data_IF_046940810469
#
_entry.id   IF_046940810469
#
_cell.length_a   1.000
_cell.length_b   1.000
_cell.length_c   1.000
_cell.angle_alpha   90.00
_cell.angle_beta   90.00
_cell.angle_gamma   90.00
#
_symmetry.space_group_name_H-M   'P 1'
#
loop_
_entity.id
_entity.type
_entity.pdbx_description
1 polymer ?
#
# COMPACT_ATOMS: atom_id res chain seq x y z
N UNK A 1 -6.31 10.85 -4.04
CA UNK A 1 -7.49 11.20 -4.07
C UNK A 1 -8.22 12.05 -2.41
N UNK A 2 -8.63 11.65 -1.40
CA UNK A 2 -8.68 12.73 -0.14
C UNK A 2 -7.58 13.18 0.35
N UNK A 3 -6.90 12.39 0.76
CA UNK A 3 -5.54 12.81 1.33
C UNK A 3 -4.86 13.68 0.31
N UNK A 4 -5.27 13.56 -0.61
CA UNK A 4 -4.11 14.43 -1.54
C UNK A 4 -4.77 16.32 -1.37
N UNK A 5 -5.97 15.91 -1.70
CA UNK A 5 -6.81 16.87 -1.16
C UNK A 5 -6.55 18.07 -0.37
N UNK A 6 -6.67 17.18 1.41
CA UNK A 6 -5.94 17.61 2.45
C UNK A 6 -4.45 18.07 2.32
N UNK A 7 -3.60 17.38 2.03
CA UNK A 7 -2.44 18.13 1.89
C UNK A 7 -1.96 19.08 1.04
N UNK A 8 -3.04 18.87 0.16
CA UNK A 8 -2.89 20.02 -1.17
C UNK A 8 -3.37 21.49 -0.54
N UNK A 9 -4.53 21.27 0.55
CA UNK A 9 -5.43 21.98 0.95
C UNK A 9 -4.91 24.16 0.88
N UNK A 10 -3.38 24.00 1.21
CA UNK A 10 -2.79 25.35 1.43
C UNK A 10 -2.81 26.02 -0.43
N UNK A 11 -2.53 25.31 -1.02
CA UNK A 11 -2.48 25.18 -2.66
C UNK A 11 -3.22 25.63 -2.71
N UNK A 12 -4.87 24.92 -2.65
CA UNK A 12 -6.24 24.66 -3.40
C UNK A 12 -6.46 26.29 -2.69
N UNK A 13 -5.84 26.67 -1.25
CA UNK A 13 -6.64 27.98 -1.06
C UNK A 13 -5.80 29.32 -1.79
N UNK A 14 -4.95 29.26 -1.75
CA UNK A 14 -4.11 30.11 -2.41
C UNK A 14 -3.78 30.37 -3.82
N UNK A 15 -4.73 29.47 -4.62
CA UNK A 15 -5.19 29.62 -6.10
C UNK A 15 -6.13 29.96 -5.92
N UNK A 16 -7.37 30.13 -5.33
CA UNK A 16 -8.86 30.23 -4.84
C UNK A 16 -9.77 28.89 -5.93
N UNK A 17 -8.70 27.90 -5.63
CA UNK A 17 -9.33 26.58 -6.61
C UNK A 17 -11.26 25.95 -5.57
N UNK A 18 -11.39 25.98 -4.50
CA UNK A 18 -12.06 25.49 -3.42
C UNK A 18 -13.48 25.02 -4.15
N UNK A 19 -13.94 25.72 -4.88
CA UNK A 19 -15.12 25.56 -5.38
C UNK A 19 -15.31 24.16 -6.86
N UNK A 20 -13.68 24.44 -7.56
CA UNK A 20 -13.25 23.14 -8.41
C UNK A 20 -13.32 21.71 -8.04
N UNK A 21 -12.18 22.17 -6.26
CA UNK A 21 -12.48 20.67 -5.93
C UNK A 21 -13.54 20.51 -5.33
N UNK A 22 -14.38 21.08 -4.77
CA UNK A 22 -15.21 20.62 -3.99
C UNK A 22 -16.03 20.07 -5.17
N UNK A 23 -16.34 20.67 -6.21
CA UNK A 23 -16.83 19.59 -7.38
C UNK A 23 -16.47 18.77 -8.06
N UNK A 24 -15.79 18.34 -7.77
CA UNK A 24 -14.51 16.77 -8.26
C UNK A 24 -14.93 16.07 -6.91
N UNK A 25 -14.60 16.94 -5.97
CA UNK A 25 -15.33 15.84 -4.47
C UNK A 25 -16.45 15.31 -4.51
N UNK A 26 -17.11 16.31 -4.92
CA UNK A 26 -18.84 15.78 -4.77
C UNK A 26 -19.52 14.70 -6.32
N UNK A 27 -18.62 14.92 -6.89
CA UNK A 27 -18.78 13.66 -8.05
C UNK A 27 -18.04 12.50 -7.82
N UNK A 28 -16.82 12.60 -7.00
CA UNK A 28 -16.19 11.66 -7.00
C UNK A 28 -17.46 10.24 -5.91
N UNK A 29 -17.66 11.50 -4.83
CA UNK A 29 -18.50 11.17 -3.46
C UNK A 29 -19.83 10.45 -4.43
N UNK A 30 -20.45 11.15 -5.15
CA UNK A 30 -21.62 11.17 -5.62
C UNK A 30 -21.41 9.68 -6.59
N UNK A 31 -19.99 9.19 -6.86
CA UNK A 31 -19.94 7.63 -7.90
C UNK A 31 -19.97 6.90 -7.10
N UNK A 32 -19.59 6.97 -6.21
CA UNK A 32 -18.98 6.05 -4.96
C UNK A 32 -20.63 5.66 -4.39
N UNK A 33 -21.20 6.87 -3.60
CA UNK A 33 -22.45 6.57 -3.35
C UNK A 33 -23.35 5.85 -4.62
N UNK A 34 -23.73 6.21 -5.66
CA UNK A 34 -24.39 5.36 -6.74
C UNK A 34 -24.15 3.83 -6.57
N UNK A 35 -22.44 3.37 -6.85
CA UNK A 35 -21.93 2.05 -6.88
C UNK A 35 -22.83 1.32 -5.63
N UNK A 36 -22.34 2.02 -4.79
CA UNK A 36 -22.93 1.54 -3.29
C UNK A 36 -24.89 1.46 -3.16
N UNK A 37 -25.07 2.16 -3.61
CA UNK A 37 -27.00 2.53 -3.75
C UNK A 37 -27.08 1.30 -4.53
N UNK A 38 -26.31 0.52 -5.81
CA UNK A 38 -26.55 -0.61 -6.80
C UNK A 38 -26.59 -1.47 -5.80
N UNK A 39 -25.21 -1.59 -5.48
CA UNK A 39 -25.11 -2.95 -4.15
C UNK A 39 -26.23 -3.20 -3.18
N UNK A 40 -26.48 -1.90 -3.11
CA UNK A 40 -27.65 -2.18 -1.33
C UNK A 40 -28.62 -2.45 -1.91
N UNK A 41 -29.30 -1.82 -3.49
CA UNK A 41 -30.66 -2.11 -4.01
C UNK A 41 -30.73 -4.13 -4.50
N UNK A 42 -29.30 -4.25 -4.92
CA UNK A 42 -29.21 -6.15 -5.68
C UNK A 42 -29.54 -6.83 -4.10
N UNK A 43 -28.76 -6.31 -3.08
CA UNK A 43 -29.13 -6.89 -1.98
C UNK A 43 -30.43 -7.11 -0.96
N UNK A 44 -30.91 -5.54 -0.98
CA UNK A 44 -31.85 -5.64 -0.33
C UNK A 44 -33.25 -5.87 -1.00
N UNK A 45 -33.81 -5.64 -2.27
CA UNK A 45 -34.48 -6.32 -3.03
C UNK A 45 -34.15 -7.31 -3.97
N UNK A 46 -33.51 -7.84 -4.13
CA UNK A 46 -33.39 -9.12 -4.91
C UNK A 46 -33.02 -10.14 -4.22
N UNK A 47 -32.11 -10.20 -3.78
CA UNK A 47 -31.28 -11.14 -2.78
C UNK A 47 -32.42 -11.96 -1.53
N UNK A 48 -32.57 -10.83 -0.72
CA UNK A 48 -33.36 -10.74 0.23
C UNK A 48 -35.10 -11.37 0.29
N UNK A 49 -35.51 -11.32 -0.84
CA UNK A 49 -36.77 -11.31 -1.00
C UNK A 49 -36.69 -12.61 -1.58
N UNK A 50 -36.07 -12.99 -2.53
CA UNK A 50 -35.55 -14.00 -3.33
C UNK A 50 -35.79 -15.10 -2.28
N UNK A 51 -34.93 -15.44 -1.44
CA UNK A 51 -34.81 -15.87 -0.54
C UNK A 51 -35.69 -16.37 0.40
N UNK A 52 -36.80 -15.09 0.53
CA UNK A 52 -37.88 -15.36 1.65
C UNK A 52 -38.85 -15.72 0.83
N UNK A 53 -38.91 -15.67 -0.64
CA UNK A 53 -39.88 -15.88 -1.30
C UNK A 53 -39.96 -17.70 -1.80
N UNK A 54 -38.88 -18.00 -1.40
CA UNK A 54 -38.18 -19.76 -1.77
C UNK A 54 -38.39 -20.13 -0.46
N UNK A 55 -38.24 -20.07 0.60
CA UNK A 55 -38.24 -20.41 2.18
C UNK A 55 -39.95 -20.51 2.25
N UNK A 56 -41.11 -19.66 1.64
CA UNK A 56 -42.28 -19.32 2.10
C UNK A 56 -42.93 -20.52 0.63
N UNK A 57 -42.39 -20.90 -0.28
CA UNK A 57 -42.81 -21.97 -1.30
C UNK A 57 -42.25 -23.37 -0.72
N UNK A 58 -41.50 -23.31 -0.16
CA UNK A 58 -40.96 -24.72 0.37
C UNK A 58 -41.83 -24.88 1.90
N UNK A 59 -41.76 -24.01 2.38
CA UNK A 59 -42.80 -24.24 3.54
C UNK A 59 -44.48 -24.42 3.28
N UNK A 60 -45.44 -23.91 2.25
CA UNK A 60 -45.90 -24.21 1.96
C UNK A 60 -46.16 -25.43 0.67
N UNK A 61 -45.21 -25.94 0.34
CA UNK A 61 -44.64 -26.97 -0.63
C UNK A 61 -45.16 -28.48 1.16
N UNK A 62 -43.93 -27.76 1.93
CA UNK A 62 -44.03 -29.04 3.19
C UNK A 62 -45.86 -28.82 3.69
N UNK A 63 -46.54 -27.87 3.78
CA UNK A 63 -47.56 -27.69 4.60
C UNK A 63 -48.91 -28.34 3.12
N UNK A 64 -48.28 -28.56 2.27
CA UNK A 64 -49.32 -29.29 1.13
C UNK A 64 -49.18 -30.61 1.21
N UNK A 65 -47.71 -30.96 1.26
CA UNK A 65 -47.36 -32.56 1.45
C UNK A 65 -47.83 -33.32 2.56
N UNK A 66 -47.55 -32.59 3.84
CA UNK A 66 -48.23 -33.45 5.23
C UNK A 66 -49.88 -33.09 4.76
N UNK A 67 -50.22 -32.08 4.38
CA UNK A 67 -52.13 -32.01 4.93
C UNK A 67 -52.64 -32.92 3.87
N UNK A 68 -51.71 -33.45 2.81
CA UNK A 68 -52.88 -34.28 1.85
C UNK A 68 -51.90 -35.90 2.00
N UNK A 69 -51.24 -36.12 2.85
CA UNK A 69 -50.90 -37.52 3.36
C UNK A 69 -51.31 -38.51 4.47
N UNK A 70 -52.58 -38.92 3.86
CA UNK A 70 -53.68 -39.69 4.88
C UNK A 70 -52.82 -40.63 5.34
N UNK A 71 -51.36 -40.79 5.70
CA UNK A 71 -50.48 -41.76 6.30
C UNK A 71 -49.80 -40.91 7.67
N UNK A 72 -50.65 -41.59 8.79
CA UNK A 72 -49.65 -41.26 9.64
C UNK A 72 -49.81 -39.83 10.25
N UNK A 73 -50.07 -39.73 11.85
CA UNK A 73 -50.32 -38.63 12.73
C UNK A 73 -48.72 -38.00 12.46
N UNK A 74 -48.40 -36.65 11.18
CA UNK A 74 -47.28 -36.12 11.85
C UNK A 74 -47.36 -35.13 13.25
N UNK A 75 -46.46 -35.40 13.93
CA UNK A 75 -46.21 -34.99 15.27
C UNK A 75 -45.97 -33.46 15.00
N UNK A 76 -46.66 -32.42 15.56
CA UNK A 76 -46.46 -31.10 15.28
C UNK A 76 -45.50 -30.67 15.30
N UNK A 77 -44.82 -31.45 16.49
CA UNK A 77 -43.17 -31.21 16.96
C UNK A 77 -42.14 -31.11 15.26
N UNK A 78 -42.36 -32.06 14.73
CA UNK A 78 -41.51 -32.02 13.46
C UNK A 78 -41.61 -31.33 12.60
N UNK A 79 -43.29 -30.57 12.18
CA UNK A 79 -43.48 -29.39 11.50
C UNK A 79 -42.82 -27.67 11.80
N UNK A 80 -42.93 -27.63 13.46
CA UNK A 80 -41.82 -26.95 14.12
C UNK A 80 -41.07 -26.76 13.57
N UNK A 81 -39.87 -28.27 14.19
CA UNK A 81 -39.01 -28.00 13.98
C UNK A 81 -37.92 -28.09 12.23
N UNK A 82 -39.39 -28.28 11.04
CA UNK A 82 -39.06 -28.16 9.55
C UNK A 82 -39.05 -26.16 9.52
N UNK A 83 -39.76 -25.94 10.27
CA UNK A 83 -39.94 -24.40 9.99
C UNK A 83 -39.26 -23.70 10.74
N UNK A 84 -38.43 -23.80 11.97
CA UNK A 84 -37.36 -23.02 13.00
C UNK A 84 -36.12 -23.46 12.44
N UNK A 85 -35.98 -24.71 11.23
CA UNK A 85 -34.60 -24.99 10.39
C UNK A 85 -34.76 -23.99 9.15
N UNK A 86 -35.86 -24.07 8.68
CA UNK A 86 -35.48 -22.81 7.46
C UNK A 86 -35.42 -21.78 7.65
N UNK A 87 -35.85 -21.31 8.82
CA UNK A 87 -35.90 -19.85 9.14
C UNK A 87 -34.00 -19.15 9.27
N UNK A 88 -33.61 -20.71 9.94
CA UNK A 88 -32.25 -20.58 10.42
C UNK A 88 -31.48 -20.43 9.46
N UNK A 89 -31.95 -21.03 8.10
CA UNK A 89 -30.58 -21.25 7.35
C UNK A 89 -30.52 -19.90 6.35
N UNK A 90 -31.08 -19.02 6.14
CA UNK A 90 -31.20 -17.66 5.83
C UNK A 90 -30.25 -16.74 6.38
N UNK A 91 -29.92 -16.99 7.21
CA UNK A 91 -28.88 -15.67 7.88
C UNK A 91 -27.27 -16.28 7.78
N UNK A 92 -27.08 -17.53 7.61
CA UNK A 92 -25.43 -18.14 7.04
C UNK A 92 -25.64 -17.74 5.74
N UNK A 93 -26.78 -18.22 4.85
CA UNK A 93 -26.83 -17.52 3.59
C UNK A 93 -26.23 -16.28 3.12
N UNK A 94 -26.98 -15.29 3.92
CA UNK A 94 -26.83 -13.91 3.98
C UNK A 94 -25.41 -13.49 4.20
N UNK A 95 -24.92 -14.26 5.19
CA UNK A 95 -23.26 -13.90 5.83
C UNK A 95 -22.39 -14.53 5.00
N UNK A 96 -22.82 -15.38 4.16
CA UNK A 96 -21.56 -15.90 3.10
C UNK A 96 -21.45 -15.20 2.24
N UNK A 97 -22.65 -14.17 1.66
CA UNK A 97 -21.83 -13.57 0.49
C UNK A 97 -21.34 -12.29 1.27
N UNK A 98 -21.35 -12.08 2.41
CA UNK A 98 -20.33 -10.96 3.19
C UNK A 98 -19.52 -11.03 3.30
N UNK A 99 -18.97 -12.62 3.82
CA UNK A 99 -17.65 -13.38 3.70
C UNK A 99 -16.85 -13.23 2.30
N UNK A 100 -17.87 -13.69 1.51
CA UNK A 100 -17.40 -13.76 0.16
C UNK A 100 -16.58 -11.88 -0.46
N UNK A 101 -16.69 -11.04 0.01
CA UNK A 101 -16.36 -10.20 0.21
C UNK A 101 -15.16 -9.64 0.78
N UNK A 102 -15.30 -10.14 1.89
CA UNK A 102 -14.18 -9.91 3.00
C UNK A 102 -12.83 -10.72 2.67
N UNK A 103 -13.51 -12.08 1.95
CA UNK A 103 -11.91 -12.58 1.43
C UNK A 103 -11.60 -12.24 0.40
N UNK A 104 -12.20 -11.52 -0.37
CA UNK A 104 -11.43 -11.00 -1.74
C UNK A 104 -10.81 -9.67 -1.25
N UNK A 105 -11.30 -8.99 -0.48
CA UNK A 105 -10.17 -8.16 0.03
C UNK A 105 -9.42 -8.19 0.65
N UNK A 106 -9.44 -9.78 1.70
CA UNK A 106 -8.21 -10.49 2.47
C UNK A 106 -7.12 -10.61 0.87
N UNK A 107 -7.53 -11.16 0.04
CA UNK A 107 -6.48 -11.71 -0.96
C UNK A 107 -5.66 -10.68 -1.96
N UNK A 108 -6.22 -9.35 -2.01
CA UNK A 108 -5.80 -8.41 -2.50
C UNK A 108 -4.70 -8.08 -1.42
N UNK A 109 -5.12 -7.80 -0.27
CA UNK A 109 -4.53 -7.32 0.80
C UNK A 109 -3.14 -8.34 0.85
N UNK A 110 -3.32 -9.78 0.86
CA UNK A 110 -1.92 -10.90 0.43
C UNK A 110 -1.26 -10.29 -0.38
N UNK A 111 -1.91 -10.42 -1.65
CA UNK A 111 -1.00 -9.75 -3.13
C UNK A 111 0.17 -8.64 -2.97
N UNK A 112 -0.45 -7.70 -2.24
CA UNK A 112 0.27 -6.48 -2.03
C UNK A 112 1.69 -6.62 -1.01
N UNK A 113 1.11 -7.58 0.08
CA UNK A 113 2.27 -7.84 1.47
C UNK A 113 3.48 -8.93 0.17
N UNK A 114 2.77 -10.02 -0.39
CA UNK A 114 3.54 -10.80 -1.01
C UNK A 114 4.35 -10.26 -1.93
N UNK A 115 4.30 -9.02 -2.87
CA UNK A 115 4.75 -8.06 -4.43
C UNK A 115 5.52 -7.64 -2.93
N UNK A 116 5.23 -6.99 -2.14
CA UNK A 116 6.82 -6.47 -0.92
C UNK A 116 7.58 -7.19 -1.01
N UNK A 117 7.49 -8.51 -0.47
CA UNK A 117 8.47 -9.50 -0.54
C UNK A 117 9.36 -10.17 -0.92
N UNK A 118 8.41 -10.52 -2.41
CA UNK A 118 8.87 -11.01 -3.81
C UNK A 118 10.11 -10.06 -4.29
N UNK A 119 10.44 -8.51 -3.86
CA UNK A 119 10.96 -7.54 -4.51
C UNK A 119 12.75 -8.35 -3.90
N UNK A 120 13.02 -7.84 -4.88
CA UNK A 120 15.02 -8.30 -4.46
C UNK A 120 15.08 -7.62 -3.56
N UNK A 121 16.24 -8.22 -2.90
CA UNK A 121 16.52 -7.74 -1.44
C UNK A 121 17.71 -6.37 -2.08
N UNK A 122 18.18 -5.26 -1.74
CA UNK A 122 19.55 -4.49 -1.92
C UNK A 122 20.82 -5.05 -1.29
N UNK A 123 21.43 -6.06 -2.63
CA UNK A 123 22.69 -6.49 -2.59
C UNK A 123 23.98 -5.69 -1.95
N UNK A 124 24.51 -5.37 -0.72
CA UNK A 124 25.56 -5.06 -0.33
C UNK A 124 26.44 -5.77 -0.28
N UNK A 125 27.84 -5.60 -0.07
CA UNK A 125 29.11 -6.40 -0.32
C UNK A 125 29.44 -6.94 0.93
N UNK A 126 30.01 -8.04 1.23
CA UNK A 126 30.17 -8.34 2.33
C UNK A 126 31.67 -7.50 3.91
N UNK A 127 31.99 -6.68 2.75
CA UNK A 127 33.05 -5.58 4.10
C UNK A 127 32.62 -4.75 4.89
N UNK A 128 32.37 -5.60 6.04
CA UNK A 128 31.63 -4.93 7.32
C UNK A 128 33.16 -4.27 8.13
N UNK A 129 34.19 -3.89 7.54
CA UNK A 129 34.78 -2.91 8.39
C UNK A 129 34.37 -1.64 8.04
N UNK A 130 34.75 -0.82 9.39
CA UNK A 130 34.10 0.37 9.88
C UNK A 130 35.26 1.61 9.08
N UNK A 131 34.00 2.25 8.59
CA UNK A 131 34.63 3.72 8.08
C UNK A 131 35.45 4.32 9.00
N UNK A 132 36.35 5.30 8.61
CA UNK A 132 36.86 5.76 10.08
C UNK A 132 37.47 7.41 9.23
N UNK A 133 38.27 7.75 8.16
CA UNK A 133 38.39 8.72 7.45
C UNK A 133 37.43 9.44 6.88
N UNK A 134 36.37 9.46 6.60
CA UNK A 134 35.41 10.27 5.69
C UNK A 134 35.96 10.62 4.43
N UNK A 135 37.28 9.85 3.26
CA UNK A 135 37.66 10.24 2.09
C UNK A 135 36.63 9.78 1.45
N UNK A 136 35.98 10.04 0.21
CA UNK A 136 35.10 10.21 -0.73
C UNK A 136 35.88 10.44 -1.92
N UNK A 137 35.81 9.57 -3.01
CA UNK A 137 36.49 9.34 -4.33
C UNK A 137 35.26 8.85 -5.28
N UNK A 138 34.88 9.78 -6.39
CA UNK A 138 33.60 9.58 -7.64
C UNK A 138 34.43 9.55 -8.50
N UNK A 139 34.64 8.85 -9.22
CA UNK A 139 35.00 8.65 -10.96
C UNK A 139 34.34 8.11 -11.87
N UNK A 140 34.06 9.53 -12.66
CA UNK A 140 32.66 9.60 -14.01
C UNK A 140 31.75 8.98 -13.82
N UNK A 141 31.48 8.91 -12.60
CA UNK A 141 29.86 8.95 -12.69
C UNK A 141 28.70 9.36 -13.10
N UNK A 142 28.01 8.60 -13.74
CA UNK A 142 26.74 8.82 -14.49
C UNK A 142 25.50 8.06 -14.06
N UNK A 143 24.49 8.98 -13.92
CA UNK A 143 23.30 7.66 -13.14
C UNK A 143 21.91 8.56 -13.49
N UNK A 144 21.05 7.45 -13.62
CA UNK A 144 19.73 7.73 -14.36
C UNK A 144 18.78 6.47 -13.43
N UNK A 145 17.52 7.50 -13.07
CA UNK A 145 16.20 6.83 -12.27
C UNK A 145 15.70 6.39 -13.02
N UNK A 146 15.80 6.04 -14.46
CA UNK A 146 14.76 5.23 -15.63
C UNK A 146 16.02 5.55 -16.79
N UNK A 147 16.33 4.80 -17.54
CA UNK A 147 17.23 4.43 -18.33
C UNK A 147 16.93 5.57 -19.78
N UNK A 148 16.53 5.76 -20.10
CA UNK A 148 16.07 6.95 -21.08
C UNK A 148 16.13 8.79 -20.32
N UNK A 149 16.56 8.74 -18.96
CA UNK A 149 16.80 10.24 -18.44
C UNK A 149 17.98 10.20 -17.62
N UNK A 150 19.42 10.71 -18.06
CA UNK A 150 20.33 10.73 -16.84
C UNK A 150 20.05 12.13 -16.13
N UNK A 151 20.03 11.75 -14.68
CA UNK A 151 20.17 12.76 -14.09
C UNK A 151 21.61 13.68 -13.18
N UNK A 152 22.74 12.39 -13.36
CA UNK A 152 24.04 12.93 -13.00
C UNK A 152 24.50 12.35 -14.50
N UNK A 153 25.79 13.39 -15.21
CA UNK A 153 26.36 12.82 -16.31
C UNK A 153 28.36 13.19 -15.90
N UNK A 154 28.53 12.11 -16.36
CA UNK A 154 30.28 12.09 -15.81
C UNK A 154 31.07 12.97 -14.79
N UNK A 155 30.70 12.49 -13.60
CA UNK A 155 30.47 13.56 -12.48
C UNK A 155 32.10 13.09 -11.56
N UNK A 156 33.22 13.74 -11.51
CA UNK A 156 33.99 13.02 -10.93
C UNK A 156 34.80 14.08 -10.04
N UNK A 157 34.68 13.63 -8.62
CA UNK A 157 34.89 14.23 -7.56
C UNK A 157 35.71 13.31 -6.25
N UNK A 158 36.92 14.22 -5.99
CA UNK A 158 37.44 13.95 -4.65
C UNK A 158 37.14 14.79 -3.00
N UNK A 159 37.08 14.04 -1.99
CA UNK A 159 36.94 14.89 -0.84
C UNK A 159 37.70 14.56 0.07
N UNK A 160 38.68 15.35 0.53
CA UNK A 160 39.60 14.88 1.21
C UNK A 160 38.97 14.36 2.64
N UNK A 161 39.72 13.45 3.52
CA UNK A 161 39.29 13.17 5.09
C UNK A 161 39.10 14.57 5.97
N UNK A 162 38.20 14.70 6.46
CA UNK A 162 37.67 15.62 7.66
C UNK A 162 37.35 16.79 7.30
N UNK A 163 37.10 17.17 5.62
CA UNK A 163 37.10 18.37 4.93
C UNK A 163 35.13 18.65 5.07
N UNK A 164 35.03 20.08 4.74
CA UNK A 164 33.74 20.43 4.41
C UNK A 164 33.96 20.72 2.97
N UNK A 165 33.15 20.24 2.60
CA UNK A 165 32.67 20.52 1.40
C UNK A 165 31.15 20.91 0.88
N UNK A 166 30.64 22.27 0.18
CA UNK A 166 29.68 22.40 0.01
C UNK A 166 28.76 21.87 -2.13
N UNK A 167 27.85 21.53 -1.71
CA UNK A 167 27.49 21.07 -2.96
C UNK A 167 26.05 22.22 -3.25
N UNK A 168 26.67 22.60 -4.29
CA UNK A 168 26.12 24.32 -5.17
C UNK A 168 25.21 24.19 -6.29
N UNK A 169 24.12 24.52 -6.33
CA UNK A 169 23.62 24.15 -7.79
C UNK A 169 21.78 24.56 -7.89
N UNK A 170 21.02 24.89 -8.58
CA UNK A 170 19.86 25.12 -8.89
C UNK A 170 19.01 24.23 -8.53
N UNK A 171 17.66 23.57 -8.15
CA UNK A 171 16.67 22.66 -8.14
C UNK A 171 16.90 22.03 -8.87
N UNK A 172 17.23 20.70 -8.87
CA UNK A 172 16.98 20.17 -10.23
C UNK A 172 18.48 18.92 -10.79
N UNK A 173 18.96 19.80 -10.20
CA UNK A 173 21.24 19.75 -10.39
C UNK A 173 21.32 18.37 -9.82
N UNK A 174 20.68 17.52 -9.05
CA UNK A 174 21.52 15.82 -9.24
C UNK A 174 21.62 16.48 -7.70
N UNK A 175 21.71 17.21 -6.89
CA UNK A 175 22.74 17.37 -5.46
C UNK A 175 21.87 16.28 -4.81
N UNK A 176 20.82 16.07 -4.79
CA UNK A 176 19.92 15.19 -3.44
C UNK A 176 20.00 13.62 -4.23
N UNK A 177 20.43 13.72 -5.44
CA UNK A 177 20.55 12.26 -5.73
C UNK A 177 21.89 11.29 -5.59
N UNK A 178 23.50 12.95 -5.75
CA UNK A 178 23.97 12.78 -5.56
C UNK A 178 24.70 12.13 -3.97
N UNK A 179 23.71 12.43 -2.98
CA UNK A 179 23.36 11.92 -1.72
C UNK A 179 22.88 11.24 -1.40
N UNK A 180 21.88 10.83 -2.33
CA UNK A 180 21.33 9.40 -2.12
C UNK A 180 22.40 8.26 -2.48
N UNK A 181 23.05 8.58 -3.55
CA UNK A 181 23.90 7.19 -4.25
C UNK A 181 25.30 7.30 -3.06
N UNK A 182 25.55 8.40 -2.55
CA UNK A 182 26.55 8.20 -1.46
C UNK A 182 25.85 7.11 -0.59
N UNK A 183 24.76 7.65 -0.01
CA UNK A 183 24.25 6.70 0.86
C UNK A 183 23.53 5.25 0.76
N UNK A 184 24.22 5.13 -1.06
CA UNK A 184 24.17 2.90 -1.30
C UNK A 184 22.46 3.11 -1.49
N UNK A 185 21.62 3.81 -1.53
CA UNK A 185 20.28 3.67 -1.52
C UNK A 185 19.59 3.16 -3.37
N UNK A 186 20.41 3.55 -3.94
CA UNK A 186 20.57 3.16 -5.52
C UNK A 186 21.93 2.33 -6.12
N UNK A 187 21.41 1.68 -7.02
CA UNK A 187 22.73 0.60 -7.28
C UNK A 187 23.19 2.40 -8.68
N UNK A 188 24.67 1.73 -9.11
CA UNK A 188 25.33 2.53 -9.72
C UNK A 188 24.91 2.24 -10.75
N UNK A 189 24.80 3.05 -12.27
CA UNK A 189 24.49 3.06 -13.58
C UNK A 189 26.37 3.04 -13.66
N UNK A 190 26.93 3.86 -14.15
CA UNK A 190 28.14 3.72 -14.81
C UNK A 190 29.28 4.66 -13.40
N UNK A 191 30.59 4.18 -13.38
CA UNK A 191 31.35 5.12 -12.97
C UNK A 191 31.70 3.77 -11.23
N UNK A 192 32.58 5.05 -10.79
CA UNK A 192 32.59 4.24 -9.03
C UNK A 192 32.28 5.24 -8.02
N UNK A 193 32.04 4.84 -6.61
CA UNK A 193 32.52 5.97 -5.45
C UNK A 193 33.09 5.12 -4.84
N UNK A 194 34.31 5.39 -3.88
CA UNK A 194 34.60 4.82 -2.76
C UNK A 194 34.61 5.64 -1.88
N UNK A 195 34.60 5.25 -0.52
CA UNK A 195 34.62 5.77 0.50
C UNK A 195 36.06 5.20 1.58
N UNK A 196 37.05 5.88 2.08
CA UNK A 196 37.87 5.34 2.18
C UNK A 196 39.04 4.60 2.02
N UNK A 197 38.88 4.74 0.27
CA UNK A 197 39.70 4.22 -0.76
C UNK A 197 38.79 2.74 -0.82
N UNK A 198 37.86 2.14 -0.55
CA UNK A 198 36.90 0.68 -0.66
C UNK A 198 35.51 1.08 -1.59
N UNK A 199 35.38 0.60 -2.52
CA UNK A 199 34.64 0.58 -3.80
C UNK A 199 33.25 0.45 -2.92
N UNK A 200 32.14 1.65 -2.93
CA UNK A 200 30.76 1.28 -2.09
C UNK A 200 30.22 0.44 -2.10
N UNK A 201 30.24 -0.45 -3.78
CA UNK A 201 29.89 -1.82 -3.86
C UNK A 201 30.19 -2.94 -3.50
N UNK A 202 31.27 -2.87 -2.47
CA UNK A 202 32.21 -3.73 -1.65
C UNK A 202 31.27 -3.72 -0.05
N UNK A 203 30.97 -2.62 0.54
CA UNK A 203 30.88 -2.23 1.56
C UNK A 203 29.46 -3.23 2.18
N UNK A 204 29.38 -3.43 3.24
CA UNK A 204 28.43 -3.85 4.40
C UNK A 204 27.48 -3.27 4.29
N UNK A 205 26.31 -3.72 4.97
CA UNK A 205 24.86 -2.88 5.18
C UNK A 205 25.38 -2.34 6.88
N UNK A 206 26.14 -3.06 7.41
CA UNK A 206 26.29 -2.22 8.48
C UNK A 206 27.73 -1.26 8.93
N UNK A 207 28.32 -1.62 7.44
CA UNK A 207 29.75 -0.36 7.38
C UNK A 207 29.43 0.94 7.02
N UNK A 208 28.64 0.85 5.79
CA UNK A 208 27.85 1.64 5.70
C UNK A 208 27.17 2.45 6.24
N UNK A 209 25.91 1.96 6.91
CA UNK A 209 24.63 2.38 7.89
C UNK A 209 25.38 3.14 9.33
N UNK A 210 27.00 2.80 9.67
CA UNK A 210 27.28 3.55 11.11
C UNK A 210 29.02 4.45 9.80
N UNK A 211 28.98 4.43 9.13
CA UNK A 211 29.89 4.91 8.69
C UNK A 211 29.14 6.48 7.67
N UNK A 212 28.35 6.70 6.83
CA UNK A 212 27.56 7.41 6.97
C UNK A 212 26.16 7.68 7.19
N UNK A 213 26.16 9.01 7.55
CA UNK A 213 24.67 9.17 8.05
C UNK A 213 23.93 10.59 6.99
N UNK A 214 22.57 10.66 6.79
CA UNK A 214 22.39 11.86 5.95
C UNK A 214 21.30 12.42 7.33
N UNK A 215 21.07 13.62 6.75
CA UNK A 215 19.87 14.83 7.60
C UNK A 215 19.09 15.42 6.73
N UNK A 216 17.76 14.57 6.63
CA UNK A 216 16.92 14.92 5.20
C UNK A 216 16.45 16.77 5.55
N UNK A 217 16.34 17.64 4.22
CA UNK A 217 15.23 18.14 4.49
C UNK A 217 13.93 18.42 4.93
N UNK A 218 12.90 17.19 4.82
CA UNK A 218 12.24 17.03 5.61
C UNK A 218 11.69 16.07 6.17
N UNK A 219 12.54 15.71 7.71
CA UNK A 219 13.01 14.08 8.03
C UNK A 219 11.54 13.43 8.52
N UNK A 220 11.38 12.20 7.95
CA UNK A 220 10.26 11.77 8.45
C UNK A 220 10.31 11.26 10.40
N UNK A 221 9.39 11.47 10.97
CA UNK A 221 9.78 11.66 12.02
C UNK A 221 8.62 10.43 12.63
N UNK A 222 8.52 9.21 13.22
CA UNK A 222 7.66 8.10 14.04
C UNK A 222 6.89 8.58 15.37
N UNK A 223 5.88 8.39 15.20
CA UNK A 223 5.44 8.68 16.43
C UNK A 223 6.04 7.49 17.41
N UNK A 224 7.25 7.82 18.12
CA UNK A 224 7.72 7.39 18.97
C UNK A 224 8.77 8.39 19.93
N UNK A 225 9.56 7.66 20.67
CA UNK A 225 10.59 8.37 21.56
C UNK A 225 12.02 8.58 20.67
N UNK A 226 12.40 10.07 21.57
CA UNK A 226 13.61 10.40 20.60
C UNK A 226 14.54 9.77 19.46
N UNK A 227 14.93 8.43 21.02
CA UNK A 227 15.71 7.55 20.48
C UNK A 227 15.59 6.68 20.18
N UNK A 228 13.98 6.35 19.76
CA UNK A 228 13.66 5.46 18.48
C UNK A 228 13.98 5.71 17.18
N UNK A 229 13.80 7.36 17.07
CA UNK A 229 13.91 7.97 15.89
C UNK A 229 15.16 8.33 15.21
N UNK A 230 16.23 8.21 16.23
CA UNK A 230 17.82 8.44 15.99
C UNK A 230 18.53 6.87 15.96
#
# INVERSE_FOLDING_TARGET
GFNEIINGMSVIQQFRQQARFGERMSEASRSHYFARMQTLRLDGFLLRPLLSLFSALVLCGLLMLFGFSTVGTVEVGVLYAFISYLGRLNEPLIELTTQQSMLQQAVVAGERVFELMDRPRQNYGDDETPLHSGAIDIENLSFAYREDQLVLQDISLHVEPRSFVALVGHTGSGKSTLASLLMGYYPLTKGEIRLDGRPLATLGHSALRKGVAMVQQDPVVLADSFFANV
#
